data_IF_687565843082
#
_entry.id   IF_687565843082
#
_cell.length_a   1.000
_cell.length_b   1.000
_cell.length_c   1.000
_cell.angle_alpha   90.00
_cell.angle_beta   90.00
_cell.angle_gamma   90.00
#
_symmetry.space_group_name_H-M   'P 1'
#
loop_
_entity.id
_entity.type
_entity.pdbx_description
1 polymer ?
#
# COMPACT_ATOMS: atom_id res chain seq x y z
N UNK A 1 1.72 -14.65 22.91
CA UNK A 1 0.63 -14.39 22.88
C UNK A 1 -0.43 -14.32 21.59
N UNK A 2 -0.73 -14.88 20.98
CA UNK A 2 -1.30 -15.02 19.60
C UNK A 2 -2.67 -13.64 19.58
N UNK A 3 -2.59 -12.69 18.83
CA UNK A 3 -3.72 -12.14 18.59
C UNK A 3 -3.87 -12.83 17.15
N UNK A 4 -4.80 -12.72 16.82
CA UNK A 4 -5.44 -13.52 15.30
C UNK A 4 -6.14 -12.28 14.94
N UNK A 5 -5.80 -11.14 14.27
CA UNK A 5 -6.84 -9.97 13.64
C UNK A 5 -7.79 -10.73 13.36
N UNK A 6 -8.71 -10.29 14.08
CA UNK A 6 -10.28 -10.22 13.78
C UNK A 6 -10.63 -8.86 13.01
N UNK A 7 -11.18 -9.07 11.75
CA UNK A 7 -11.66 -8.06 11.11
C UNK A 7 -12.89 -7.23 12.30
N UNK A 8 -12.63 -6.01 12.56
CA UNK A 8 -13.66 -5.63 13.57
C UNK A 8 -13.66 -4.31 12.45
N UNK A 9 -15.13 -4.11 11.74
CA UNK A 9 -15.99 -3.00 11.65
C UNK A 9 -15.63 -1.97 12.28
N UNK A 10 -15.12 -0.33 11.80
CA UNK A 10 -15.21 0.47 12.62
C UNK A 10 -16.29 0.51 13.77
N UNK A 11 -15.68 0.67 15.04
CA UNK A 11 -17.17 0.98 16.41
C UNK A 11 -17.83 2.21 15.93
N UNK A 12 -18.47 2.81 14.80
CA UNK A 12 -19.39 3.84 14.72
C UNK A 12 -20.29 4.29 15.90
N UNK A 13 -19.66 5.39 16.75
CA UNK A 13 -20.12 6.17 17.92
C UNK A 13 -21.20 6.78 17.24
N UNK A 14 -22.38 7.01 18.21
CA UNK A 14 -23.49 8.31 17.85
C UNK A 14 -22.93 9.27 17.11
N UNK A 15 -21.97 10.03 18.00
CA UNK A 15 -21.39 11.17 17.93
C UNK A 15 -20.54 11.31 16.37
N UNK A 16 -19.82 10.21 16.07
CA UNK A 16 -19.62 10.20 14.48
C UNK A 16 -20.49 9.76 13.44
N UNK A 17 -21.83 9.23 13.87
CA UNK A 17 -22.70 9.10 12.75
C UNK A 17 -23.45 10.95 12.51
N UNK A 18 -23.53 11.30 13.58
CA UNK A 18 -23.78 13.08 13.83
C UNK A 18 -23.29 13.85 12.92
N UNK A 19 -21.42 14.16 13.43
CA UNK A 19 -20.81 14.26 12.29
C UNK A 19 -21.01 14.44 10.78
N UNK A 20 -20.71 12.89 10.45
CA UNK A 20 -21.10 12.03 9.41
C UNK A 20 -22.34 13.13 8.40
N UNK A 21 -23.45 13.02 9.18
CA UNK A 21 -24.98 13.10 8.60
C UNK A 21 -24.42 14.76 8.54
N UNK A 22 -24.41 15.61 9.04
CA UNK A 22 -24.28 16.90 9.26
C UNK A 22 -22.99 17.55 8.18
N UNK A 23 -22.10 16.81 7.93
CA UNK A 23 -21.41 17.15 6.42
C UNK A 23 -21.89 17.00 5.22
N UNK A 24 -22.52 15.37 5.58
CA UNK A 24 -23.26 15.54 4.22
C UNK A 24 -24.69 16.39 3.97
N UNK A 25 -25.36 16.94 5.14
CA UNK A 25 -25.95 18.35 4.55
C UNK A 25 -25.58 19.11 4.12
N UNK A 26 -24.43 19.77 4.89
CA UNK A 26 -23.86 20.61 4.73
C UNK A 26 -23.30 20.64 3.11
N UNK A 27 -23.07 19.60 2.90
CA UNK A 27 -22.66 19.11 1.42
C UNK A 27 -23.50 19.30 0.11
N UNK A 28 -24.89 18.82 0.65
CA UNK A 28 -26.00 19.19 -0.28
C UNK A 28 -26.52 20.60 -0.47
N UNK A 29 -26.39 21.35 0.45
CA UNK A 29 -26.88 23.07 0.89
C UNK A 29 -25.65 23.87 -0.14
N UNK A 30 -24.39 23.27 -0.17
CA UNK A 30 -22.88 23.81 -0.64
C UNK A 30 -23.46 23.96 -2.09
N UNK A 31 -23.78 23.23 -2.66
CA UNK A 31 -23.77 22.59 -4.34
C UNK A 31 -25.75 21.84 -4.62
N UNK A 32 -26.55 22.30 -5.61
CA UNK A 32 -27.82 21.97 -5.23
C UNK A 32 -27.43 20.28 -6.26
N UNK A 33 -26.63 19.57 -6.26
CA UNK A 33 -26.13 19.26 -7.52
C UNK A 33 -24.73 18.61 -6.61
N UNK A 34 -24.44 18.44 -5.72
CA UNK A 34 -23.11 18.14 -5.27
C UNK A 34 -23.31 16.87 -4.74
N UNK A 35 -22.74 15.72 -4.97
CA UNK A 35 -22.65 14.40 -4.79
C UNK A 35 -21.98 14.05 -3.93
N UNK A 36 -21.43 14.94 -3.04
CA UNK A 36 -20.81 14.65 -1.56
C UNK A 36 -21.17 13.47 -0.40
N UNK A 37 -20.85 12.92 -0.32
CA UNK A 37 -21.17 11.77 0.41
C UNK A 37 -20.46 11.30 1.48
N UNK A 38 -19.70 11.85 2.38
CA UNK A 38 -19.21 11.74 3.41
C UNK A 38 -18.86 9.83 4.19
N UNK A 39 -18.43 9.13 3.78
CA UNK A 39 -18.19 7.72 4.44
C UNK A 39 -17.13 7.49 5.10
N UNK A 40 -16.62 6.23 6.18
CA UNK A 40 -15.40 5.86 6.98
C UNK A 40 -14.75 5.46 5.47
N UNK A 41 -13.86 6.24 5.92
CA UNK A 41 -12.63 5.78 5.23
C UNK A 41 -11.95 3.92 4.70
N UNK A 42 -11.71 3.96 4.02
CA UNK A 42 -11.15 2.04 3.47
C UNK A 42 -9.77 2.39 3.37
N UNK A 43 -8.82 3.17 3.35
CA UNK A 43 -7.68 3.54 2.97
C UNK A 43 -6.96 3.47 4.75
N UNK A 44 -5.69 2.84 4.70
CA UNK A 44 -4.93 2.95 5.92
C UNK A 44 -4.37 4.09 6.36
N UNK A 45 -5.06 4.11 7.51
CA UNK A 45 -4.61 5.70 8.74
C UNK A 45 -3.49 4.68 9.71
N UNK A 46 -2.80 5.20 10.50
CA UNK A 46 -2.23 5.03 11.78
C UNK A 46 -3.56 6.12 12.73
N UNK A 47 -3.57 5.19 13.69
CA UNK A 47 -4.29 6.23 14.47
C UNK A 47 -3.62 5.81 16.00
N UNK A 48 -4.31 6.67 16.77
CA UNK A 48 -3.51 7.09 18.02
C UNK A 48 -4.37 5.73 19.02
N UNK A 49 -5.69 5.59 18.75
CA UNK A 49 -6.19 4.20 19.70
C UNK A 49 -6.28 2.86 18.70
N UNK A 50 -5.59 2.24 19.07
CA UNK A 50 -5.39 0.62 18.95
C UNK A 50 -6.67 0.02 18.59
N UNK A 51 -7.85 0.59 19.56
CA UNK A 51 -9.24 0.34 19.49
C UNK A 51 -9.58 0.10 17.99
N UNK A 52 -9.28 1.32 17.19
CA UNK A 52 -10.58 1.44 16.50
C UNK A 52 -10.07 0.92 14.57
N UNK A 53 -9.04 0.69 14.60
CA UNK A 53 -8.84 -0.33 12.99
C UNK A 53 -7.93 -1.51 13.29
N UNK A 54 -7.76 -2.60 13.36
CA UNK A 54 -6.96 -3.42 12.46
C UNK A 54 -6.98 -3.45 10.99
N UNK A 55 -5.79 -3.30 10.30
CA UNK A 55 -5.78 -3.50 8.84
C UNK A 55 -6.93 -3.29 8.02
N UNK A 56 -7.54 -2.88 6.81
CA UNK A 56 -8.77 -3.36 6.23
C UNK A 56 -8.43 -4.15 5.45
N UNK A 57 -8.60 -5.38 5.18
CA UNK A 57 -9.01 -6.27 4.45
C UNK A 57 -9.00 -6.05 2.87
N UNK A 58 -8.04 -5.96 2.04
CA UNK A 58 -7.48 -5.83 1.22
C UNK A 58 -6.74 -4.15 1.03
N UNK A 59 -6.05 -3.85 2.13
CA UNK A 59 -5.14 -3.12 2.03
C UNK A 59 -3.68 -4.05 2.42
N UNK A 60 -3.57 -5.25 2.62
CA UNK A 60 -2.51 -6.26 2.45
C UNK A 60 -2.03 -6.08 1.37
N UNK A 61 -0.71 -5.84 1.10
CA UNK A 61 0.24 -6.30 0.09
C UNK A 61 0.23 -7.93 -0.11
N UNK A 62 0.28 -8.39 -0.82
CA UNK A 62 0.64 -9.68 -1.58
C UNK A 62 1.93 -9.68 -0.83
N UNK A 63 2.87 -9.51 -0.40
CA UNK A 63 4.05 -8.74 -0.10
C UNK A 63 3.82 -9.18 1.71
N UNK A 64 3.06 -8.41 2.58
CA UNK A 64 2.49 -8.58 3.63
C UNK A 64 2.40 -9.53 3.86
N UNK A 65 1.34 -10.42 3.38
CA UNK A 65 0.69 -11.85 3.43
C UNK A 65 1.92 -12.75 3.34
N UNK A 66 2.88 -12.74 2.64
CA UNK A 66 3.93 -13.55 2.02
C UNK A 66 5.08 -13.69 3.66
N UNK A 67 5.24 -12.29 4.31
CA UNK A 67 5.79 -12.21 4.66
C UNK A 67 5.48 -12.38 6.34
N UNK A 68 3.71 -12.13 6.68
CA UNK A 68 2.95 -13.36 7.49
C UNK A 68 3.57 -14.71 7.60
N UNK A 69 3.28 -15.18 6.29
CA UNK A 69 3.43 -16.28 6.24
C UNK A 69 4.74 -16.65 7.06
N UNK A 70 5.85 -16.14 6.23
CA UNK A 70 7.14 -16.41 6.26
C UNK A 70 7.72 -16.52 8.27
N UNK A 71 6.93 -15.30 8.82
CA UNK A 71 6.87 -14.83 10.00
C UNK A 71 6.28 -16.34 10.53
N UNK A 72 5.11 -16.64 10.64
CA UNK A 72 4.81 -17.57 10.82
C UNK A 72 5.22 -18.95 11.07
N UNK A 73 6.12 -19.42 12.21
CA UNK A 73 6.92 -20.37 12.14
C UNK A 73 5.78 -21.65 12.91
N UNK A 74 5.52 -22.70 12.47
CA UNK A 74 4.80 -23.74 12.31
C UNK A 74 5.36 -24.46 14.26
N UNK A 75 4.53 -24.86 14.68
CA UNK A 75 5.04 -24.94 15.86
C UNK A 75 4.68 -26.92 15.74
N UNK A 76 5.79 -27.18 16.22
CA UNK A 76 5.80 -28.89 16.99
C UNK A 76 5.90 -29.24 18.03
N UNK A 77 6.00 -30.22 18.29
CA UNK A 77 6.46 -30.69 19.50
C UNK A 77 7.56 -31.66 19.69
N UNK A 78 8.39 -30.86 20.44
CA UNK A 78 9.71 -31.85 20.42
C UNK A 78 9.38 -33.27 21.59
N UNK A 79 10.73 -34.15 21.56
CA UNK A 79 10.61 -35.05 22.33
C UNK A 79 10.13 -35.12 24.04
N UNK A 80 10.20 -33.86 24.47
CA UNK A 80 9.55 -33.90 25.61
C UNK A 80 8.06 -33.24 25.74
N UNK A 81 7.35 -33.04 24.64
CA UNK A 81 5.78 -32.30 24.95
C UNK A 81 6.15 -31.21 25.11
N UNK A 82 7.47 -30.19 24.29
CA UNK A 82 7.54 -28.81 24.30
C UNK A 82 7.20 -28.37 23.24
N UNK A 83 6.08 -27.33 22.71
CA UNK A 83 5.75 -26.62 21.71
C UNK A 83 6.85 -25.63 21.06
N UNK A 84 7.69 -26.60 20.37
CA UNK A 84 9.22 -25.61 19.77
C UNK A 84 8.52 -24.79 18.49
N UNK A 85 9.00 -23.68 17.84
CA UNK A 85 8.73 -23.17 16.55
C UNK A 85 9.72 -23.36 15.63
N UNK A 86 9.19 -23.98 14.47
CA UNK A 86 10.53 -24.89 13.30
C UNK A 86 9.98 -23.73 12.26
N UNK A 87 11.28 -24.29 11.15
CA UNK A 87 11.30 -23.84 9.87
C UNK A 87 10.22 -24.49 9.03
N UNK A 88 9.36 -23.50 8.13
CA UNK A 88 8.18 -23.83 7.29
C UNK A 88 8.60 -25.30 6.26
N UNK A 89 8.41 -26.21 5.69
CA UNK A 89 8.79 -27.00 5.00
C UNK A 89 9.34 -26.53 3.12
N UNK A 90 7.92 -25.80 3.10
CA UNK A 90 7.62 -25.33 1.16
C UNK A 90 8.04 -24.12 1.22
N UNK A 91 8.14 -22.93 2.45
CA UNK A 91 8.05 -21.93 1.99
C UNK A 91 9.34 -21.03 3.00
N UNK A 92 10.16 -20.60 1.89
CA UNK A 92 11.34 -19.91 2.42
C UNK A 92 11.63 -18.22 1.72
N UNK A 93 12.04 -17.68 2.75
CA UNK A 93 12.38 -16.06 2.65
C UNK A 93 14.53 -16.49 2.50
N UNK A 94 14.44 -15.77 1.46
CA UNK A 94 15.34 -14.77 1.26
C UNK A 94 15.81 -13.48 1.56
N UNK A 95 16.33 -12.89 2.34
CA UNK A 95 16.58 -11.28 2.48
C UNK A 95 17.74 -10.71 1.75
N UNK A 96 17.62 -9.54 1.91
CA UNK A 96 18.88 -9.17 0.58
C UNK A 96 19.40 -9.68 -0.32
N UNK A 97 18.53 -10.45 -1.14
CA UNK A 97 18.38 -11.05 -2.21
C UNK A 97 17.91 -9.49 -3.31
N UNK A 98 18.84 -8.86 -3.93
CA UNK A 98 18.79 -8.06 -5.04
C UNK A 98 18.24 -8.89 -6.38
N UNK A 99 17.13 -9.30 -6.74
CA UNK A 99 16.77 -9.89 -8.24
C UNK A 99 16.84 -8.74 -9.21
N UNK A 100 17.84 -9.23 -10.39
CA UNK A 100 17.94 -7.93 -11.62
C UNK A 100 17.85 -9.01 -12.65
N UNK A 101 17.34 -10.08 -12.79
CA UNK A 101 17.21 -10.44 -14.41
C UNK A 101 16.27 -11.69 -13.89
N UNK A 102 15.68 -12.15 -14.76
CA UNK A 102 14.77 -13.30 -15.30
C UNK A 102 16.08 -14.44 -16.24
N UNK A 103 15.70 -15.53 -15.75
CA UNK A 103 16.44 -16.67 -16.79
C UNK A 103 15.67 -17.31 -17.59
N UNK A 104 16.40 -17.78 -18.73
CA UNK A 104 15.18 -18.19 -19.86
C UNK A 104 15.98 -19.23 -20.21
N UNK A 105 15.59 -20.52 -20.78
CA UNK A 105 15.20 -21.38 -21.45
C UNK A 105 15.64 -21.28 -23.14
N UNK A 106 16.10 -22.14 -23.87
CA UNK A 106 15.86 -21.88 -25.44
C UNK A 106 15.02 -21.65 -26.09
N UNK A 107 14.03 -21.73 -25.61
CA UNK A 107 12.12 -22.12 -26.10
C UNK A 107 11.82 -20.50 -25.11
N UNK A 108 12.94 -19.61 -24.54
CA UNK A 108 12.08 -18.96 -23.72
C UNK A 108 10.84 -18.73 -22.71
N UNK A 109 11.41 -19.68 -21.92
CA UNK A 109 10.40 -19.89 -20.60
C UNK A 109 11.52 -19.88 -19.58
N UNK A 110 10.74 -19.18 -18.44
CA UNK A 110 11.19 -18.32 -17.26
C UNK A 110 12.00 -19.89 -16.73
N UNK A 111 13.39 -19.79 -16.37
CA UNK A 111 13.59 -21.14 -15.48
C UNK A 111 13.94 -20.30 -14.16
N UNK A 112 14.13 -19.21 -13.77
CA UNK A 112 14.48 -18.85 -12.15
C UNK A 112 14.92 -17.15 -12.59
N UNK A 113 15.46 -16.80 -12.03
CA UNK A 113 16.03 -15.58 -11.70
C UNK A 113 17.55 -15.40 -11.37
N UNK A 114 18.19 -14.07 -11.67
CA UNK A 114 19.39 -13.98 -11.33
C UNK A 114 19.33 -12.84 -10.45
N UNK A 115 20.59 -13.21 -8.66
CA UNK A 115 20.48 -11.99 -7.58
C UNK A 115 21.58 -11.65 -8.28
N UNK A 116 21.82 -10.39 -7.08
CA UNK A 116 23.25 -9.86 -7.16
C UNK A 116 23.60 -9.98 -5.52
N UNK A 117 24.77 -10.41 -5.21
CA UNK A 117 24.72 -9.85 -3.62
C UNK A 117 25.49 -9.29 -3.57
N UNK A 118 25.66 -8.79 -1.94
CA UNK A 118 26.01 -7.85 -1.41
C UNK A 118 27.76 -7.22 -1.72
N UNK A 119 28.21 -8.45 -2.05
CA UNK A 119 29.88 -8.68 -2.70
C UNK A 119 29.71 -8.08 -4.18
N UNK A 120 28.90 -7.77 -5.04
CA UNK A 120 28.40 -7.68 -6.09
C UNK A 120 28.97 -8.63 -7.22
N UNK A 121 28.68 -9.84 -6.80
CA UNK A 121 28.27 -11.40 -7.75
C UNK A 121 27.22 -11.83 -8.00
N UNK A 122 27.18 -12.06 -8.92
CA UNK A 122 25.91 -12.58 -9.78
C UNK A 122 25.31 -14.41 -9.22
N UNK A 123 24.36 -14.50 -8.34
CA UNK A 123 23.74 -16.24 -8.05
C UNK A 123 22.36 -16.20 -9.07
N UNK A 124 22.75 -17.26 -9.18
CA UNK A 124 21.13 -17.61 -9.73
C UNK A 124 20.19 -18.28 -8.70
N UNK A 125 19.16 -18.22 -8.76
CA UNK A 125 18.13 -19.03 -8.23
C UNK A 125 16.79 -19.67 -9.06
N UNK A 126 17.00 -21.25 -9.65
CA UNK A 126 16.26 -21.39 -10.56
C UNK A 126 15.22 -22.70 -9.98
N UNK A 127 14.30 -22.27 -11.11
CA UNK A 127 12.54 -23.16 -10.67
C UNK A 127 13.02 -24.65 -11.00
N UNK A 128 12.12 -25.53 -10.36
CA UNK A 128 11.97 -27.23 -10.55
C UNK A 128 11.11 -27.07 -12.20
N UNK A 129 11.22 -28.38 -12.82
CA UNK A 129 10.44 -28.57 -13.85
C UNK A 129 9.13 -28.48 -13.58
N UNK A 130 8.27 -27.76 -14.34
CA UNK A 130 6.82 -27.43 -13.75
C UNK A 130 6.64 -26.00 -13.06
N UNK A 131 7.82 -26.20 -12.56
CA UNK A 131 7.46 -24.43 -11.16
C UNK A 131 7.09 -22.95 -12.26
N UNK A 132 6.86 -22.05 -11.47
CA UNK A 132 6.88 -20.27 -12.02
C UNK A 132 7.59 -20.17 -11.19
N UNK A 133 7.96 -18.47 -12.07
CA UNK A 133 8.45 -17.21 -11.24
C UNK A 133 7.06 -16.46 -11.55
N UNK A 134 7.05 -15.72 -9.89
CA UNK A 134 5.95 -14.90 -9.87
C UNK A 134 6.40 -13.19 -9.43
N UNK A 135 6.67 -12.85 -10.47
CA UNK A 135 7.06 -11.20 -10.36
C UNK A 135 6.09 -10.35 -9.71
N UNK A 136 6.30 -10.11 -8.11
CA UNK A 136 5.94 -8.77 -7.62
C UNK A 136 6.96 -7.83 -6.94
N UNK A 137 7.45 -7.11 -7.37
CA UNK A 137 8.36 -6.31 -7.07
C UNK A 137 7.68 -4.71 -7.63
N UNK A 138 6.53 -4.47 -7.58
CA UNK A 138 6.04 -3.21 -7.64
C UNK A 138 6.27 -2.36 -9.27
N UNK A 139 5.80 -1.17 -8.80
CA UNK A 139 5.34 -0.81 -10.04
C UNK A 139 6.51 -0.08 -11.10
N UNK A 140 7.69 0.08 -10.41
CA UNK A 140 9.12 0.50 -10.92
C UNK A 140 10.27 -0.62 -10.69
N UNK A 141 10.40 -1.73 -10.01
CA UNK A 141 11.67 -2.85 -10.03
C UNK A 141 10.45 -3.90 -10.60
N UNK A 142 9.63 -4.30 -11.35
CA UNK A 142 8.97 -5.67 -11.77
C UNK A 142 9.08 -4.98 -13.40
N UNK A 143 9.26 -4.38 -13.63
CA UNK A 143 9.42 -3.43 -15.39
C UNK A 143 10.70 -3.26 -15.10
N UNK A 144 11.13 -2.67 -14.47
CA UNK A 144 13.09 -2.76 -14.47
C UNK A 144 13.99 -4.48 -14.62
N UNK A 145 13.39 -5.17 -13.62
CA UNK A 145 13.74 -6.35 -13.87
C UNK A 145 13.24 -7.04 -15.59
N UNK A 146 12.03 -6.97 -16.16
CA UNK A 146 11.64 -6.92 -16.93
C UNK A 146 12.48 -6.70 -18.33
N UNK A 147 13.14 -5.26 -18.26
CA UNK A 147 14.15 -4.70 -18.91
C UNK A 147 15.23 -5.05 -19.01
N UNK A 148 15.92 -5.63 -18.28
CA UNK A 148 17.22 -6.38 -17.93
C UNK A 148 16.72 -7.84 -18.32
N UNK A 149 15.69 -8.37 -18.78
CA UNK A 149 15.74 -9.32 -18.91
C UNK A 149 15.41 -9.53 -20.36
N UNK A 150 15.60 -10.60 -21.01
CA UNK A 150 15.16 -10.98 -22.13
C UNK A 150 15.77 -10.22 -23.65
N UNK A 151 15.76 -10.69 -24.45
CA UNK A 151 16.47 -10.19 -26.20
C UNK A 151 16.14 -8.89 -26.26
N UNK A 152 16.25 -8.46 -28.01
CA UNK A 152 16.39 -7.25 -28.21
C UNK A 152 14.52 -7.10 -28.53
N UNK A 153 14.13 -8.12 -28.99
CA UNK A 153 12.61 -8.40 -29.52
C UNK A 153 11.72 -8.14 -27.64
N UNK A 154 12.13 -8.46 -27.12
CA UNK A 154 11.61 -8.19 -25.55
C UNK A 154 10.89 -6.78 -25.28
N UNK A 155 12.17 -6.06 -25.50
CA UNK A 155 11.91 -4.34 -24.80
C UNK A 155 10.66 -4.04 -25.59
N UNK A 156 10.55 -3.94 -27.07
CA UNK A 156 9.51 -3.18 -27.61
C UNK A 156 8.46 -3.79 -27.63
N UNK A 157 8.09 -5.17 -27.10
CA UNK A 157 7.22 -5.56 -26.65
C UNK A 157 6.40 -5.06 -25.53
N UNK A 158 6.93 -5.08 -24.44
CA UNK A 158 6.93 -4.52 -23.07
C UNK A 158 6.25 -3.21 -22.86
N UNK A 159 6.87 -2.45 -24.17
CA UNK A 159 6.28 -1.00 -24.13
C UNK A 159 5.36 -1.07 -25.34
N UNK A 160 4.97 -1.67 -26.02
CA UNK A 160 3.99 -1.81 -26.64
C UNK A 160 2.17 -2.55 -25.94
N UNK A 161 2.75 -3.26 -24.45
CA UNK A 161 2.10 -3.70 -23.74
C UNK A 161 1.15 -2.41 -22.74
N UNK A 162 2.17 -1.18 -22.87
CA UNK A 162 2.20 -0.29 -21.94
C UNK A 162 2.95 -0.85 -20.30
N UNK A 163 3.60 -2.01 -20.50
CA UNK A 163 4.15 -2.53 -19.19
C UNK A 163 5.54 -1.36 -18.92
N UNK A 164 5.38 -0.62 -19.44
CA UNK A 164 6.69 0.66 -18.91
C UNK A 164 6.43 1.66 -18.38
N UNK A 165 4.76 2.37 -18.88
CA UNK A 165 4.28 3.12 -18.49
C UNK A 165 3.83 3.26 -17.39
N UNK A 166 4.57 4.96 -16.55
CA UNK A 166 3.88 4.75 -14.97
C UNK A 166 2.83 6.04 -14.93
N UNK A 167 2.40 5.88 -14.13
CA UNK A 167 1.35 6.87 -13.84
C UNK A 167 1.39 6.83 -12.47
N UNK A 168 1.23 8.13 -11.69
CA UNK A 168 1.01 8.42 -10.18
C UNK A 168 -0.16 9.13 -9.91
N UNK A 169 -1.22 8.92 -9.29
CA UNK A 169 -1.82 10.05 -8.60
C UNK A 169 -1.16 11.94 -8.04
N UNK A 170 -1.64 12.41 -8.42
CA UNK A 170 -1.85 13.95 -7.90
C UNK A 170 -2.39 14.01 -6.93
N UNK A 171 -1.61 14.31 -5.75
CA UNK A 171 -2.11 14.58 -4.16
C UNK A 171 -1.71 15.51 -3.60
N UNK A 172 -2.78 16.02 -3.66
CA UNK A 172 -3.18 17.79 -2.62
C UNK A 172 -3.56 17.66 -1.01
N UNK A 173 -2.93 18.17 -0.59
CA UNK A 173 -3.07 18.18 1.16
C UNK A 173 -3.40 19.29 1.59
N UNK A 174 -3.87 19.33 3.05
CA UNK A 174 -4.30 20.38 3.74
C UNK A 174 -4.07 19.97 5.09
N UNK A 175 -3.38 20.46 6.19
CA UNK A 175 -2.65 20.55 7.60
C UNK A 175 -3.72 21.43 8.12
N UNK A 176 -3.85 21.32 9.63
CA UNK A 176 -3.74 22.47 10.30
C UNK A 176 -4.13 21.47 11.62
N UNK A 177 -3.44 21.82 12.77
CA UNK A 177 -3.73 21.49 13.98
C UNK A 177 -4.76 22.57 14.71
N UNK A 178 -5.38 21.72 15.29
CA UNK A 178 -6.77 22.68 16.06
C UNK A 178 -6.84 22.05 17.97
N UNK A 179 -7.91 22.54 18.32
CA UNK A 179 -8.26 22.37 19.85
C UNK A 179 -9.79 22.20 19.87
N UNK A 180 -10.04 21.11 21.04
CA UNK A 180 -11.26 20.79 21.26
C UNK A 180 -11.78 22.16 22.19
N UNK A 181 -12.93 22.83 22.05
CA UNK A 181 -13.30 23.76 22.83
C UNK A 181 -13.36 23.06 24.11
N UNK A 182 -13.56 22.09 24.87
CA UNK A 182 -13.80 21.21 26.08
C UNK A 182 -12.37 20.15 25.84
N UNK A 183 -11.67 19.85 26.98
CA UNK A 183 -10.78 18.70 26.48
C UNK A 183 -11.45 16.90 26.73
N UNK A 184 -12.16 16.94 27.13
CA UNK A 184 -13.29 15.74 27.13
C UNK A 184 -13.68 15.26 26.01
N UNK A 185 -13.86 16.51 25.47
CA UNK A 185 -14.39 16.22 24.04
C UNK A 185 -13.76 15.45 23.05
N UNK A 186 -12.41 15.48 23.49
CA UNK A 186 -11.48 14.19 22.53
C UNK A 186 -11.57 13.29 22.86
N UNK A 187 -11.86 12.45 24.06
CA UNK A 187 -12.34 11.11 24.35
C UNK A 187 -13.68 10.53 24.01
N UNK A 188 -14.49 11.83 23.40
CA UNK A 188 -15.46 11.46 23.39
C UNK A 188 -15.97 11.18 21.49
N UNK A 189 -15.20 11.98 20.75
CA UNK A 189 -15.06 12.31 19.17
C UNK A 189 -14.04 11.25 18.92
N UNK A 190 -13.23 11.05 19.90
CA UNK A 190 -11.72 10.30 18.83
C UNK A 190 -11.92 10.72 17.58
N UNK A 191 -10.15 9.81 17.41
CA UNK A 191 -10.05 9.92 16.03
C UNK A 191 -11.03 9.51 14.71
N UNK A 192 -11.06 10.22 13.88
CA UNK A 192 -12.26 10.05 12.25
C UNK A 192 -11.72 10.11 11.07
N UNK A 193 -12.04 9.26 10.62
CA UNK A 193 -11.39 9.12 9.18
C UNK A 193 -12.98 9.10 7.97
N UNK A 194 -12.86 9.93 7.40
CA UNK A 194 -13.86 9.81 6.60
C UNK A 194 -13.54 10.20 4.78
N UNK A 195 -14.05 9.49 3.73
CA UNK A 195 -14.18 9.42 2.37
C UNK A 195 -15.00 9.92 1.70
N UNK A 196 -14.52 10.18 0.35
CA UNK A 196 -15.76 11.01 -0.64
C UNK A 196 -15.13 11.18 -1.82
N UNK A 197 -16.04 11.01 -3.22
CA UNK A 197 -15.82 11.70 -4.09
C UNK A 197 -16.53 12.85 -4.25
N UNK A 198 -15.34 13.99 -4.82
CA UNK A 198 -15.91 15.14 -4.78
C UNK A 198 -15.30 15.66 -6.67
N UNK A 199 -16.72 16.41 -7.39
CA UNK A 199 -16.56 16.95 -8.50
C UNK A 199 -16.13 17.73 -8.23
N UNK A 200 -14.64 18.29 -8.88
CA UNK A 200 -13.92 19.14 -9.61
C UNK A 200 -14.14 19.71 -10.40
N UNK A 201 -14.98 19.93 -11.37
CA UNK A 201 -15.24 20.34 -12.43
C UNK A 201 -14.67 19.44 -13.41
N UNK A 202 -13.37 19.27 -14.18
CA UNK A 202 -13.10 18.12 -15.18
C UNK A 202 -12.63 17.08 -14.43
N UNK A 203 -12.30 16.58 -13.29
CA UNK A 203 -12.06 16.05 -12.78
C UNK A 203 -12.65 14.74 -11.41
N UNK A 204 -12.78 14.20 -11.10
CA UNK A 204 -12.91 13.20 -9.92
C UNK A 204 -12.04 12.94 -9.07
N UNK A 205 -12.02 13.87 -7.78
CA UNK A 205 -11.15 13.59 -6.83
C UNK A 205 -11.58 12.84 -5.69
N UNK A 206 -10.74 11.89 -4.99
CA UNK A 206 -10.65 10.68 -4.17
C UNK A 206 -10.41 11.86 -3.26
N UNK A 207 -11.77 12.26 -1.91
CA UNK A 207 -11.12 13.30 -1.16
C UNK A 207 -11.32 11.81 0.28
N UNK A 208 -10.27 12.31 1.01
CA UNK A 208 -9.87 11.75 2.79
C UNK A 208 -9.55 12.69 3.32
N UNK A 209 -10.60 12.70 4.67
CA UNK A 209 -10.31 13.66 5.80
C UNK A 209 -10.09 13.11 7.08
N UNK A 210 -9.20 13.55 7.91
CA UNK A 210 -8.53 12.82 9.20
C UNK A 210 -8.66 14.12 10.01
N UNK A 211 -9.78 13.72 11.39
CA UNK A 211 -9.72 14.65 12.18
C UNK A 211 -9.15 13.64 13.45
N UNK A 212 -8.48 14.54 14.20
CA UNK A 212 -7.48 13.97 15.22
C UNK A 212 -7.19 12.85 14.83
N UNK A 213 -6.06 12.03 13.58
CA UNK A 213 -6.15 11.00 13.56
C UNK A 213 -4.70 11.30 12.85
N UNK A 214 -3.85 10.23 12.61
CA UNK A 214 -2.62 10.39 11.66
C UNK A 214 -2.76 9.82 10.57
N UNK A 215 -2.46 10.58 9.22
CA UNK A 215 -2.81 10.30 7.93
C UNK A 215 -1.79 9.73 7.43
N UNK A 216 -1.75 8.74 6.55
CA UNK A 216 -0.07 8.11 5.68
C UNK A 216 -0.48 9.34 4.89
N UNK A 217 -1.02 9.99 4.35
CA UNK A 217 -0.52 11.27 3.43
C UNK A 217 -1.04 13.09 3.94
N UNK A 218 -0.28 13.44 4.13
CA UNK A 218 1.09 13.47 3.37
C UNK A 218 2.17 13.18 4.66
N UNK A 219 3.44 12.71 3.73
CA UNK A 219 4.37 12.46 4.47
C UNK A 219 4.93 13.64 5.12
N UNK A 220 4.75 14.82 5.51
CA UNK A 220 5.29 15.94 5.80
C UNK A 220 5.44 15.74 7.68
N UNK A 221 6.38 16.44 8.03
CA UNK A 221 7.23 16.17 9.07
C UNK A 221 6.13 17.17 10.04
N UNK A 222 5.35 16.95 10.62
CA UNK A 222 4.58 17.46 11.52
C UNK A 222 4.80 17.65 12.59
N UNK A 223 5.54 18.55 13.48
CA UNK A 223 6.26 18.67 14.57
C UNK A 223 6.31 18.49 15.68
N UNK A 224 4.38 18.26 16.22
CA UNK A 224 3.57 18.17 17.11
C UNK A 224 2.57 16.78 17.53
N UNK A 225 2.97 15.83 18.20
CA UNK A 225 1.96 14.79 18.58
C UNK A 225 1.35 14.75 19.48
N UNK A 226 1.50 16.20 20.14
CA UNK A 226 0.44 16.68 21.40
C UNK A 226 -1.08 17.38 21.23
N UNK A 227 -0.82 17.95 19.80
CA UNK A 227 -2.34 18.39 19.30
C UNK A 227 -3.03 18.04 18.32
N UNK A 228 -4.45 17.60 18.44
CA UNK A 228 -4.94 17.00 17.34
C UNK A 228 -4.60 18.22 15.97
N UNK A 229 -5.04 16.88 14.91
CA UNK A 229 -4.39 17.27 13.61
C UNK A 229 -5.68 17.09 12.56
N UNK A 230 -6.04 18.25 12.13
CA UNK A 230 -7.23 18.32 10.82
C UNK A 230 -5.92 18.13 9.24
N UNK A 231 -6.49 16.73 8.42
CA UNK A 231 -5.87 16.53 7.59
C UNK A 231 -6.74 16.29 6.39
N UNK A 232 -6.86 16.86 5.02
CA UNK A 232 -7.92 16.75 4.01
C UNK A 232 -6.79 16.51 3.27
N UNK A 233 -6.91 15.57 2.35
CA UNK A 233 -6.09 14.74 0.43
C UNK A 233 -7.40 15.20 -0.15
N UNK A 234 -6.53 15.14 -1.17
CA UNK A 234 -7.31 15.30 -2.69
C UNK A 234 -6.35 14.33 -3.44
N UNK A 235 -6.81 12.84 -4.33
CA UNK A 235 -6.17 12.12 -4.75
C UNK A 235 -6.97 12.31 -6.08
N UNK A 236 -6.35 12.83 -7.14
CA UNK A 236 -6.62 13.18 -8.46
C UNK A 236 -6.23 11.95 -9.49
N UNK A 237 -7.28 11.36 -10.29
CA UNK A 237 -7.04 10.38 -11.39
C UNK A 237 -5.95 11.56 -11.83
N UNK A 238 -4.82 10.46 -12.65
CA UNK A 238 -4.30 10.37 -14.07
C UNK A 238 -4.32 10.01 -14.56
N UNK A 239 -4.03 10.59 -15.92
CA UNK A 239 -4.10 9.45 -17.29
C UNK A 239 -2.75 9.00 -16.96
N UNK A 240 -2.29 7.83 -17.91
CA UNK A 240 -0.80 7.71 -18.03
C UNK A 240 -0.81 8.16 -19.51
N UNK A 241 0.70 8.85 -18.86
CA UNK A 241 1.03 9.83 -20.10
C UNK A 241 2.21 8.98 -20.92
N UNK A 242 2.27 9.14 -22.29
CA UNK A 242 3.07 8.90 -23.36
C UNK A 242 4.72 9.02 -22.78
N UNK A 243 5.20 9.96 -21.71
CA UNK A 243 6.30 10.63 -21.43
C UNK A 243 6.93 9.65 -20.04
N UNK A 244 5.79 9.36 -19.23
CA UNK A 244 6.40 8.73 -18.11
C UNK A 244 6.48 6.92 -18.10
N UNK A 245 7.84 6.97 -18.95
CA UNK A 245 8.66 5.97 -19.22
C UNK A 245 9.61 5.43 -18.48
N UNK A 246 9.79 4.06 -17.68
CA UNK A 246 11.12 3.92 -17.04
C UNK A 246 11.79 3.36 -18.16
N UNK A 247 13.04 3.69 -17.62
CA UNK A 247 14.13 3.32 -18.58
C UNK A 247 15.19 2.70 -17.48
N UNK A 248 15.94 2.58 -18.28
CA UNK A 248 17.32 1.56 -17.36
C UNK A 248 18.79 2.65 -17.49
N UNK A 249 18.89 3.16 -17.20
CA UNK A 249 20.37 4.00 -16.87
C UNK A 249 21.26 2.97 -16.12
N UNK A 250 22.64 3.18 -16.10
CA UNK A 250 23.68 2.62 -15.74
C UNK A 250 23.22 1.16 -14.33
N UNK A 251 22.28 0.32 -15.13
CA UNK A 251 21.86 -0.81 -14.59
C UNK A 251 20.73 -0.56 -13.66
N UNK A 252 20.40 0.80 -13.80
CA UNK A 252 19.08 0.96 -12.30
C UNK A 252 18.51 1.79 -13.22
N UNK A 253 16.69 1.69 -12.67
CA UNK A 253 15.58 2.23 -12.78
C UNK A 253 15.88 3.58 -12.84
N UNK A 254 15.01 4.43 -13.86
CA UNK A 254 14.84 5.78 -13.71
C UNK A 254 13.68 5.92 -14.27
N UNK A 255 12.96 6.69 -13.81
CA UNK A 255 11.62 7.83 -14.25
C UNK A 255 11.45 8.76 -14.87
#
# INVERSE_FOLDING_TARGET
MTRFSKTIFTTTRRIHQRIMDRLNLDGLEAEKDSKVQWQWGRIASEFQDEQNYDFAEGAYSSIDRLLEIAMSRPKKEDEKGTQVSVEHEHFKTVLNANVRSLNFDQDKNVMGVNIRTSDGNMVSISVRLGGNVVLAAGSVHSPAILLRSGDSDWKPKIRNLGGLLLTDHDILSYSCSFCYDDSDHRSEYGAMKLQTYVDIGNHIALANMSIDASSFLPRSDTPDNDLPQFIMVFILQRPLVDQSDIIIKDDEPEV
#
